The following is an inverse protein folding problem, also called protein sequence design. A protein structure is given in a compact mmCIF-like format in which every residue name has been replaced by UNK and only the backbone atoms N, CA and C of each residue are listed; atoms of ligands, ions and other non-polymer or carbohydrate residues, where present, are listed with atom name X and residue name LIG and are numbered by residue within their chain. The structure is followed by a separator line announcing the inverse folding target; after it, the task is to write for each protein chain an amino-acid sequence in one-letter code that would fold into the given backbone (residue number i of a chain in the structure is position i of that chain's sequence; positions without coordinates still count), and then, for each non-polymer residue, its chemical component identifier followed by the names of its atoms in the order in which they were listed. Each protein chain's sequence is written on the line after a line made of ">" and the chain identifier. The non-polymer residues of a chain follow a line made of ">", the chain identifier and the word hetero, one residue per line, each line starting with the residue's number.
data_IF_015703913689
#
_entry.id   IF_015703913689
#
_cell.length_a   1.000
_cell.length_b   1.000
_cell.length_c   1.000
_cell.angle_alpha   90.00
_cell.angle_beta   90.00
_cell.angle_gamma   90.00
#
_symmetry.space_group_name_H-M   'P 1'
#
loop_
_entity.id
_entity.type
_entity.pdbx_description
1 polymer ?
#
# COMPACT_ATOMS: atom_id res chain seq x y z
N UNK A 1 7.66 -9.69 -12.88
CA UNK A 1 7.06 -10.54 -11.65
C UNK A 1 6.40 -11.75 -12.16
N UNK A 2 6.29 -12.17 -11.17
CA UNK A 2 6.60 -13.84 -11.36
C UNK A 2 5.40 -14.64 -10.59
N UNK A 3 3.62 -14.29 -10.43
CA UNK A 3 3.17 -14.61 -9.16
C UNK A 3 3.08 -16.25 -8.47
N UNK A 4 2.85 -16.84 -9.75
CA UNK A 4 3.55 -18.63 -9.97
C UNK A 4 4.35 -18.88 -9.10
N UNK A 5 4.91 -18.03 -8.89
CA UNK A 5 6.62 -18.64 -8.27
C UNK A 5 6.67 -17.45 -6.70
N UNK A 6 5.88 -16.67 -6.27
CA UNK A 6 5.58 -15.61 -5.39
C UNK A 6 6.74 -14.69 -5.57
N UNK A 7 6.89 -14.17 -7.12
CA UNK A 7 8.37 -13.05 -7.40
C UNK A 7 7.46 -11.74 -7.46
N UNK A 8 7.55 -10.71 -6.63
CA UNK A 8 6.48 -10.08 -6.82
C UNK A 8 8.03 -8.55 -6.93
N UNK A 9 8.02 -8.22 -8.06
CA UNK A 9 9.33 -7.79 -8.63
C UNK A 9 8.98 -6.42 -10.02
N UNK A 10 8.82 -5.12 -9.32
CA UNK A 10 9.14 -4.12 -11.00
C UNK A 10 10.06 -3.64 -11.50
N UNK A 11 11.03 -4.35 -10.96
CA UNK A 11 12.65 -3.60 -11.75
C UNK A 11 12.83 -4.02 -12.79
N UNK A 12 12.15 -4.78 -13.65
CA UNK A 12 12.05 -5.26 -14.97
C UNK A 12 11.67 -4.68 -16.12
N UNK A 13 12.17 -4.03 -16.70
CA UNK A 13 11.89 -2.57 -17.84
C UNK A 13 10.56 -2.98 -18.47
N UNK A 14 9.79 -3.77 -18.81
CA UNK A 14 8.75 -4.05 -19.42
C UNK A 14 7.34 -4.16 -18.59
N UNK A 15 8.11 -3.97 -16.85
CA UNK A 15 6.89 -3.97 -16.21
C UNK A 15 5.95 -2.45 -16.39
N UNK A 16 4.99 -2.11 -16.54
CA UNK A 16 4.13 -1.23 -16.90
C UNK A 16 2.86 -1.47 -15.61
N UNK A 17 2.43 -2.29 -14.69
CA UNK A 17 0.99 -2.74 -14.46
C UNK A 17 0.75 -1.99 -13.40
N UNK A 18 -0.68 -1.28 -12.98
CA UNK A 18 -1.02 -1.18 -12.12
C UNK A 18 -2.48 -1.68 -11.15
N UNK A 19 -2.70 -1.47 -10.82
CA UNK A 19 -3.92 -2.02 -9.86
C UNK A 19 -4.79 -2.09 -11.18
N UNK A 20 -5.50 -1.12 -11.86
CA UNK A 20 -6.56 -1.26 -13.10
C UNK A 20 -6.17 -2.11 -14.00
N UNK A 21 -4.81 -2.32 -14.38
CA UNK A 21 -4.34 -3.16 -15.33
C UNK A 21 -4.56 -4.78 -14.88
N UNK A 22 -4.11 -4.88 -13.40
CA UNK A 22 -4.70 -6.22 -12.83
C UNK A 22 -5.93 -6.75 -12.81
N UNK A 23 -7.07 -5.38 -11.86
CA UNK A 23 -8.13 -5.58 -11.32
C UNK A 23 -8.78 -4.43 -12.01
N UNK A 24 -9.50 -4.87 -13.51
CA UNK A 24 -10.30 -3.73 -14.23
C UNK A 24 -11.52 -3.30 -13.41
N UNK A 25 -12.06 -3.76 -12.64
CA UNK A 25 -12.36 -3.01 -11.00
C UNK A 25 -12.23 -1.81 -10.21
N UNK A 26 -11.12 -1.50 -10.57
CA UNK A 26 -10.75 -0.43 -9.34
C UNK A 26 -9.58 0.75 -10.33
N UNK A 27 -9.98 1.92 -10.58
CA UNK A 27 -9.74 3.03 -11.12
C UNK A 27 -8.19 3.42 -11.01
N UNK A 28 -7.38 2.62 -10.30
CA UNK A 28 -6.43 3.57 -10.17
C UNK A 28 -4.80 2.91 -10.86
N UNK A 29 -4.06 3.98 -11.73
CA UNK A 29 -3.43 3.45 -12.98
C UNK A 29 -2.33 4.48 -12.32
N UNK A 30 -1.72 4.02 -11.25
CA UNK A 30 -0.09 4.12 -10.46
C UNK A 30 0.40 3.06 -10.42
N UNK A 31 1.77 3.14 -10.92
CA UNK A 31 1.96 1.56 -11.39
C UNK A 31 2.37 1.21 -10.14
N UNK A 32 2.26 -0.19 -9.79
CA UNK A 32 2.82 -0.70 -8.81
C UNK A 32 4.29 -1.45 -8.20
N UNK A 33 4.56 -0.84 -7.01
CA UNK A 33 5.90 -1.84 -6.65
C UNK A 33 5.12 -2.56 -6.38
N UNK A 34 6.89 -3.44 -5.69
CA UNK A 34 6.34 -4.60 -5.37
C UNK A 34 5.30 -4.79 -3.62
N UNK A 35 5.14 -3.87 -3.50
CA UNK A 35 4.05 -3.76 -2.40
C UNK A 35 2.63 -4.09 -2.89
N UNK A 36 2.47 -2.80 -3.95
CA UNK A 36 1.53 -3.00 -4.67
C UNK A 36 0.79 -3.96 -5.14
N UNK A 37 1.77 -4.73 -5.68
CA UNK A 37 1.65 -6.59 -6.27
C UNK A 37 1.26 -7.28 -5.20
N UNK A 38 1.96 -7.73 -3.98
CA UNK A 38 1.41 -8.03 -2.72
C UNK A 38 -0.06 -7.69 -2.40
N UNK A 39 -0.45 -6.59 -2.38
CA UNK A 39 -1.33 -5.77 -1.53
C UNK A 39 -2.47 -6.40 -2.95
N UNK A 40 -2.14 -6.17 -4.19
CA UNK A 40 -3.27 -6.86 -5.08
C UNK A 40 -3.78 -7.77 -4.80
N UNK A 41 -2.80 -8.72 -4.71
CA UNK A 41 -3.23 -10.47 -4.91
C UNK A 41 -3.64 -10.89 -3.26
N UNK A 42 -3.07 -10.18 -2.23
CA UNK A 42 -3.27 -10.79 -0.96
C UNK A 42 -3.81 -9.60 0.57
N UNK A 43 -4.06 -8.71 -0.44
CA UNK A 43 -4.86 -7.54 0.38
C UNK A 43 -5.80 -7.85 1.54
N UNK A 44 -6.28 -8.24 1.04
CA UNK A 44 -7.91 -8.42 1.58
C UNK A 44 -7.82 -9.55 2.39
N UNK A 45 -6.78 -10.88 2.29
CA UNK A 45 -6.26 -11.67 2.73
C UNK A 45 -6.07 -11.21 4.56
N UNK A 46 -5.16 -10.41 3.63
CA UNK A 46 -3.88 -9.58 5.21
C UNK A 46 -4.81 -8.85 5.86
N UNK A 47 -5.92 -8.09 5.92
CA UNK A 47 -6.43 -7.49 6.31
C UNK A 47 -7.58 -8.58 6.98
N UNK A 48 -7.63 -9.33 6.50
CA UNK A 48 -9.29 -10.39 7.34
C UNK A 48 -8.05 -11.21 8.34
N UNK A 49 -6.94 -12.05 8.00
CA UNK A 49 -6.03 -12.20 9.32
C UNK A 49 -5.70 -11.18 10.72
N UNK A 50 -5.51 -10.18 9.88
CA UNK A 50 -4.98 -8.75 10.71
C UNK A 50 -6.24 -8.45 12.06
N UNK A 51 -7.72 -8.73 11.60
CA UNK A 51 -8.85 -8.24 12.27
C UNK A 51 -9.76 -9.51 12.46
N UNK A 52 -9.59 -10.15 12.03
CA UNK A 52 -10.13 -11.62 13.24
C UNK A 52 -11.40 -11.60 12.17
N UNK A 53 -11.78 -11.14 10.70
CA UNK A 53 -13.21 -10.77 10.32
C UNK A 53 -13.02 -11.49 8.99
N UNK A 54 -14.00 -11.95 8.37
CA UNK A 54 -14.71 -12.75 7.15
C UNK A 54 -13.86 -11.74 6.08
N UNK A 55 -13.07 -12.60 4.77
CA UNK A 55 -12.69 -11.47 3.41
C UNK A 55 -13.33 -11.01 2.80
N UNK A 56 -14.59 -11.61 2.67
CA UNK A 56 -15.44 -11.18 1.76
C UNK A 56 -16.79 -10.20 2.14
N UNK A 57 -16.37 -9.49 3.21
CA UNK A 57 -17.51 -8.79 3.91
C UNK A 57 -17.18 -6.76 3.18
N UNK A 58 -18.27 -6.35 3.17
CA UNK A 58 -18.82 -5.12 3.08
C UNK A 58 -17.44 -3.96 3.81
N UNK A 59 -16.92 -4.41 4.73
CA UNK A 59 -16.35 -3.56 5.59
C UNK A 59 -14.59 -4.14 4.98
N UNK A 60 -14.53 -5.31 4.93
CA UNK A 60 -12.89 -5.75 3.91
C UNK A 60 -13.14 -5.23 2.73
N UNK A 61 -14.03 -5.28 2.27
CA UNK A 61 -13.85 -4.31 0.61
C UNK A 61 -13.69 -3.07 0.80
N UNK A 62 -14.26 -2.13 1.79
CA UNK A 62 -13.99 -0.74 2.14
C UNK A 62 -12.48 -0.64 2.52
N UNK A 63 -12.13 -1.23 3.60
CA UNK A 63 -11.00 -1.10 4.19
C UNK A 63 -9.82 -1.39 2.92
N UNK A 64 -9.91 -2.25 2.27
CA UNK A 64 -9.19 -2.49 1.06
C UNK A 64 -9.07 -1.01 0.21
N UNK A 65 -9.66 -1.10 -0.17
CA UNK A 65 -10.28 0.31 -0.90
C UNK A 65 -9.53 1.50 -0.18
N UNK A 66 -10.04 1.94 0.87
CA UNK A 66 -9.32 2.87 1.56
C UNK A 66 -7.78 2.80 1.80
N UNK A 67 -7.39 1.78 1.86
CA UNK A 67 -6.27 1.53 2.87
C UNK A 67 -4.79 1.53 1.54
N UNK A 68 -5.51 1.05 0.06
CA UNK A 68 -4.89 1.24 -0.79
C UNK A 68 -4.69 2.81 -1.15
N UNK A 69 -5.63 3.64 -1.31
CA UNK A 69 -5.73 5.18 -1.69
C UNK A 69 -5.33 5.96 -0.69
N UNK A 70 -4.91 5.26 0.78
CA UNK A 70 -4.70 6.26 1.53
C UNK A 70 -2.95 6.03 2.19
N UNK A 71 -2.46 4.77 1.96
CA UNK A 71 -1.12 4.71 1.98
C UNK A 71 -0.55 3.59 1.16
N UNK A 72 -1.14 2.37 0.25
CA UNK A 72 -0.06 1.78 -0.29
C UNK A 72 0.21 2.34 -1.95
N UNK A 73 -1.02 3.17 -2.81
CA UNK A 73 -0.49 3.98 -3.86
C UNK A 73 0.18 4.72 -4.05
N UNK A 74 0.70 5.26 -2.12
CA UNK A 74 1.90 6.60 -2.29
C UNK A 74 3.47 6.54 -2.06
N UNK A 75 3.28 4.27 -1.67
CA UNK A 75 4.23 3.61 -1.33
C UNK A 75 4.79 3.34 -3.01
N UNK A 76 3.80 3.12 -3.70
CA UNK A 76 3.84 2.90 -5.08
C UNK A 76 4.24 3.67 -5.72
N UNK A 77 3.88 4.91 -5.94
CA UNK A 77 4.58 6.26 -6.47
C UNK A 77 5.65 6.68 -5.98
N UNK A 78 6.01 6.41 -4.85
CA UNK A 78 7.10 6.89 -4.52
C UNK A 78 8.43 5.86 -5.13
N UNK A 79 7.94 4.29 -4.76
CA UNK A 79 9.04 3.58 -4.91
C UNK A 79 9.18 3.43 -6.71
N UNK A 80 8.20 3.66 -7.30
CA UNK A 80 8.31 3.83 -9.11
C UNK A 80 8.94 5.18 -9.30
N UNK A 81 8.85 6.09 -8.65
CA UNK A 81 8.99 7.47 -8.86
C UNK A 81 8.20 8.17 -9.73
N UNK A 82 7.00 8.00 -9.84
CA UNK A 82 6.08 8.54 -10.35
C UNK A 82 5.79 10.44 -9.53
N UNK A 83 5.62 11.42 -10.28
CA UNK A 83 5.15 12.18 -9.49
C UNK A 83 4.12 12.70 -9.14
N UNK A 84 4.04 13.24 -8.04
CA UNK A 84 2.76 13.84 -7.33
C UNK A 84 1.68 14.07 -7.93
N UNK A 85 2.13 15.23 -8.99
CA UNK A 85 1.50 15.94 -10.27
C UNK A 85 1.79 16.42 -10.67
N UNK A 86 1.16 16.07 -12.25
CA UNK A 86 0.97 16.99 -13.55
C UNK A 86 -0.03 17.85 -13.46
N UNK A 87 -0.44 18.29 -12.51
CA UNK A 87 -1.97 18.84 -12.62
C UNK A 87 -2.30 18.78 -11.17
N UNK A 88 -3.36 18.13 -11.69
CA UNK A 88 -4.62 17.45 -10.69
C UNK A 88 -4.07 16.24 -9.74
N UNK A 89 -3.78 16.15 -8.21
CA UNK A 89 -3.13 14.62 -7.96
C UNK A 89 -2.96 13.37 -8.32
N UNK A 90 -2.19 12.66 -8.46
CA UNK A 90 -2.30 11.59 -9.41
C UNK A 90 -2.52 10.67 -8.03
N UNK A 91 -2.49 10.70 -6.67
CA UNK A 91 -2.89 10.19 -5.37
C UNK A 91 -2.57 10.94 -4.19
N UNK A 92 -3.47 10.42 -3.21
CA UNK A 92 -3.56 11.36 -1.99
C UNK A 92 -2.48 11.15 -1.36
N UNK A 93 -1.76 12.99 -0.71
CA UNK A 93 -0.79 12.59 0.31
C UNK A 93 -1.26 12.22 1.43
N UNK A 94 -0.54 11.29 1.95
CA UNK A 94 -1.10 11.05 3.42
C UNK A 94 0.17 10.90 4.69
N UNK A 95 0.18 10.82 5.72
CA UNK A 95 1.48 10.87 6.80
C UNK A 95 2.41 9.74 5.85
N UNK A 96 3.30 10.10 5.51
CA UNK A 96 4.82 9.56 4.81
C UNK A 96 4.62 8.20 5.79
N UNK A 97 4.93 7.00 5.16
CA UNK A 97 5.43 5.60 5.96
C UNK A 97 6.27 5.95 7.30
N UNK A 98 7.31 7.39 6.94
CA UNK A 98 8.63 7.71 7.99
C UNK A 98 7.69 8.31 8.97
N UNK A 99 6.89 9.07 8.52
CA UNK A 99 5.99 10.14 9.80
C UNK A 99 4.77 9.11 10.73
N UNK A 100 4.49 8.11 9.99
CA UNK A 100 3.72 6.59 10.47
C UNK A 100 4.22 6.07 11.77
N UNK A 101 6.09 5.81 11.31
CA UNK A 101 6.30 4.89 11.75
C UNK A 101 7.37 5.90 12.88
N UNK A 102 7.39 6.87 12.74
CA UNK A 102 8.02 8.15 13.89
C UNK A 102 6.58 8.04 14.82
N UNK A 103 6.00 8.48 14.61
CA UNK A 103 4.67 8.44 15.39
C UNK A 103 4.49 7.06 16.52
N UNK A 104 4.76 5.85 16.09
CA UNK A 104 4.98 4.65 16.76
C UNK A 104 6.06 4.70 17.81
N UNK A 105 7.00 5.62 17.26
CA UNK A 105 8.23 5.79 18.35
C UNK A 105 8.13 7.22 19.77
N UNK A 106 8.97 6.47 20.31
CA UNK A 106 8.55 7.16 21.87
C UNK A 106 9.43 8.48 21.25
N UNK A 107 8.99 9.38 22.04
CA UNK A 107 9.39 11.07 21.55
C UNK A 107 11.02 10.69 22.72
N UNK A 108 11.78 11.86 21.53
CA UNK A 108 12.89 11.54 22.20
C UNK A 108 12.91 12.35 23.92
N UNK A 109 11.95 12.73 24.38
CA UNK A 109 12.01 13.45 25.64
C UNK A 109 11.44 12.62 26.52
N UNK A 110 10.39 11.28 26.28
CA UNK A 110 9.64 10.07 27.21
C UNK A 110 10.65 9.40 27.60
N UNK A 111 10.25 9.71 28.67
CA UNK A 111 10.73 8.70 30.23
C UNK A 111 10.91 7.24 29.88
N UNK A 112 9.79 6.83 29.49
CA UNK A 112 9.70 5.42 28.35
C UNK A 112 10.05 5.42 27.06
N UNK A 113 11.32 4.91 26.45
CA UNK A 113 12.05 4.75 25.46
C UNK A 113 11.49 3.60 24.86
N UNK A 114 10.80 2.25 25.44
CA UNK A 114 10.70 0.88 24.73
C UNK A 114 9.27 1.25 23.19
N UNK A 115 9.68 0.71 22.29
CA UNK A 115 9.12 0.78 21.17
C UNK A 115 8.08 -0.76 20.59
N UNK A 116 8.03 -1.49 21.33
CA UNK A 116 6.98 -2.55 21.48
C UNK A 116 5.64 -2.41 21.85
N UNK A 117 5.48 -1.33 22.35
CA UNK A 117 3.93 -0.84 23.07
C UNK A 117 2.91 -0.53 22.07
N UNK A 118 3.83 0.20 20.50
CA UNK A 118 2.35 -0.12 19.60
C UNK A 118 1.22 -0.48 18.96
#
# INVERSE_FOLDING_TARGET
>A
HDPERHRYDHHQRSFTHSMRSLRPDKPWTTKLSSTGLVYCLFGSQILAGLLGQPEDGPVMTALYVKLYENFVEEIDAIDTGIAQAEGEPCYALTPTLSARVGHLNPCWNDPDQDTEVG
#
